data_IF_589734519798
#
_entry.id   IF_589734519798
#
_cell.length_a   1.000
_cell.length_b   1.000
_cell.length_c   1.000
_cell.angle_alpha   90.00
_cell.angle_beta   90.00
_cell.angle_gamma   90.00
#
_symmetry.space_group_name_H-M   'P 1'
#
loop_
_entity.id
_entity.type
_entity.pdbx_description
1 polymer ?
#
# COMPACT_ATOMS: atom_id res chain seq x y z
N UNK A 1 8.85 -3.54 -30.16
CA UNK A 1 8.39 -3.35 -29.08
C UNK A 1 8.92 -4.00 -28.05
N UNK A 2 9.60 -3.06 -26.56
CA UNK A 2 10.20 -3.53 -25.77
C UNK A 2 10.01 -3.29 -24.58
N UNK A 3 10.14 -4.13 -23.53
CA UNK A 3 8.90 -4.23 -22.34
C UNK A 3 10.88 -4.54 -21.28
N UNK A 4 10.99 -3.49 -20.68
CA UNK A 4 11.55 -2.93 -19.66
C UNK A 4 11.37 -3.28 -18.16
N UNK A 5 12.27 -4.21 -17.30
CA UNK A 5 12.47 -4.37 -16.50
C UNK A 5 13.44 -3.09 -15.95
N UNK A 6 13.69 -3.79 -14.58
CA UNK A 6 14.83 -3.50 -13.35
C UNK A 6 16.18 -3.98 -13.90
N UNK A 7 16.04 -5.46 -14.26
CA UNK A 7 17.33 -6.08 -14.66
C UNK A 7 17.22 -6.80 -15.60
N UNK A 8 16.52 -6.82 -16.43
CA UNK A 8 16.26 -7.43 -17.30
C UNK A 8 15.18 -6.97 -18.59
N UNK A 9 15.50 -7.17 -19.62
CA UNK A 9 14.58 -7.20 -21.00
C UNK A 9 14.09 -7.90 -21.48
N UNK A 10 12.57 -7.98 -21.81
CA UNK A 10 11.77 -8.47 -22.89
C UNK A 10 11.81 -8.13 -24.05
N UNK A 11 12.06 -8.92 -25.09
CA UNK A 11 11.72 -8.86 -26.69
C UNK A 11 11.20 -9.99 -27.08
N UNK A 12 10.07 -9.37 -28.74
CA UNK A 12 9.33 -10.29 -28.97
C UNK A 12 10.64 -11.10 -30.22
N UNK A 13 10.42 -12.76 -29.78
CA UNK A 13 11.35 -13.15 -30.33
C UNK A 13 11.86 -12.79 -32.13
N UNK A 14 12.90 -12.58 -32.50
CA UNK A 14 13.26 -12.56 -34.18
C UNK A 14 14.42 -13.60 -34.60
N UNK A 15 14.49 -13.34 -36.07
CA UNK A 15 15.08 -14.84 -36.97
C UNK A 15 16.34 -14.76 -36.43
N UNK A 16 17.12 -13.46 -35.98
CA UNK A 16 18.41 -13.41 -35.74
C UNK A 16 18.62 -14.28 -34.19
N UNK A 17 17.59 -13.86 -33.44
CA UNK A 17 18.00 -14.61 -32.12
C UNK A 17 17.71 -16.57 -31.80
N UNK A 18 17.92 -16.90 -33.03
CA UNK A 18 17.77 -18.57 -33.91
C UNK A 18 19.15 -19.34 -32.97
N UNK A 19 20.07 -18.59 -33.08
CA UNK A 19 21.53 -19.37 -32.54
C UNK A 19 21.59 -19.09 -31.02
N UNK A 20 21.24 -18.17 -30.41
CA UNK A 20 21.32 -17.51 -29.33
C UNK A 20 20.58 -18.59 -27.99
N UNK A 21 18.49 -18.89 -28.65
CA UNK A 21 17.87 -19.43 -28.03
C UNK A 21 18.32 -20.66 -28.48
N UNK A 22 19.17 -21.33 -29.52
CA UNK A 22 19.86 -22.80 -29.24
C UNK A 22 20.97 -22.76 -28.50
N UNK A 23 21.67 -22.01 -28.23
CA UNK A 23 22.67 -22.30 -27.36
C UNK A 23 21.99 -22.04 -25.86
N UNK A 24 21.19 -21.52 -25.22
CA UNK A 24 20.43 -21.47 -24.28
C UNK A 24 19.95 -23.15 -24.03
N UNK A 25 18.87 -23.79 -25.17
CA UNK A 25 18.22 -25.03 -24.91
C UNK A 25 19.53 -25.81 -24.80
N UNK A 26 20.16 -26.13 -25.41
CA UNK A 26 21.72 -27.06 -25.37
C UNK A 26 22.13 -26.95 -23.92
N UNK A 27 22.33 -25.69 -23.66
CA UNK A 27 23.47 -25.47 -22.39
C UNK A 27 22.46 -26.24 -21.37
N UNK A 28 21.13 -25.86 -21.13
CA UNK A 28 20.23 -26.06 -20.48
C UNK A 28 19.47 -27.78 -20.58
N UNK A 29 19.90 -28.19 -21.78
CA UNK A 29 18.99 -29.95 -22.46
C UNK A 29 18.44 -30.55 -20.95
N UNK A 30 19.61 -30.89 -19.83
CA UNK A 30 19.38 -32.21 -18.83
C UNK A 30 18.32 -31.35 -17.98
N UNK A 31 18.23 -29.67 -17.78
CA UNK A 31 17.37 -28.85 -16.74
C UNK A 31 16.09 -28.90 -17.16
N UNK A 32 15.74 -28.65 -18.58
CA UNK A 32 14.87 -28.45 -18.99
C UNK A 32 13.63 -29.74 -19.31
N UNK A 33 14.23 -30.71 -19.81
CA UNK A 33 13.62 -32.21 -20.06
C UNK A 33 13.03 -32.58 -18.96
N UNK A 34 13.64 -32.08 -17.54
CA UNK A 34 12.76 -32.38 -16.06
C UNK A 34 11.20 -32.20 -16.41
N UNK A 35 10.93 -30.77 -16.56
CA UNK A 35 10.00 -30.04 -16.64
C UNK A 35 9.14 -30.34 -18.09
N UNK A 36 9.81 -30.63 -19.02
CA UNK A 36 8.86 -30.17 -20.84
C UNK A 36 8.97 -31.48 -21.43
N UNK A 37 7.92 -31.40 -21.97
CA UNK A 37 8.06 -32.55 -23.33
C UNK A 37 9.07 -33.18 -23.80
N UNK A 38 9.58 -34.33 -24.84
CA UNK A 38 10.71 -34.78 -25.13
C UNK A 38 10.24 -34.26 -26.58
N UNK A 39 11.72 -33.64 -26.73
CA UNK A 39 12.06 -32.71 -28.21
C UNK A 39 12.56 -33.70 -28.69
N UNK A 40 12.37 -33.48 -29.92
CA UNK A 40 13.74 -34.48 -31.14
C UNK A 40 14.75 -34.15 -31.31
N UNK A 41 15.96 -34.61 -32.52
CA UNK A 41 17.46 -34.07 -32.69
C UNK A 41 17.17 -32.17 -32.83
N UNK A 42 16.10 -32.77 -34.25
CA UNK A 42 15.64 -31.39 -35.21
C UNK A 42 15.13 -30.02 -33.92
N UNK A 43 14.93 -30.01 -33.06
CA UNK A 43 14.56 -28.92 -32.02
C UNK A 43 16.02 -28.44 -31.48
N UNK A 44 17.15 -29.19 -31.51
CA UNK A 44 18.66 -28.76 -31.29
C UNK A 44 19.36 -28.43 -32.30
N UNK A 45 19.02 -27.80 -33.31
CA UNK A 45 19.61 -27.28 -34.41
C UNK A 45 19.07 -25.65 -34.88
N UNK A 46 19.99 -25.56 -35.30
CA UNK A 46 19.59 -23.78 -35.66
C UNK A 46 18.84 -23.67 -36.68
N UNK A 47 18.72 -24.53 -37.58
CA UNK A 47 17.27 -24.61 -38.41
C UNK A 47 16.05 -24.80 -37.33
N UNK A 48 16.09 -25.94 -36.52
CA UNK A 48 14.72 -25.79 -35.55
C UNK A 48 14.37 -25.19 -34.80
N UNK A 49 15.29 -24.03 -34.48
CA UNK A 49 15.01 -22.96 -33.55
C UNK A 49 14.75 -21.94 -34.37
N UNK A 50 14.93 -21.43 -35.62
CA UNK A 50 14.50 -20.78 -36.41
C UNK A 50 13.11 -20.89 -37.06
N UNK A 51 13.05 -22.39 -37.23
CA UNK A 51 11.50 -22.81 -37.53
C UNK A 51 10.23 -22.32 -36.62
N UNK A 52 10.90 -22.64 -35.03
CA UNK A 52 10.22 -22.10 -34.01
C UNK A 52 9.61 -21.04 -34.31
N UNK A 53 10.97 -19.74 -34.46
CA UNK A 53 10.63 -18.48 -34.46
C UNK A 53 9.96 -18.23 -35.12
N UNK A 54 9.99 -18.78 -36.67
CA UNK A 54 8.99 -18.64 -37.19
C UNK A 54 7.62 -19.06 -37.61
N UNK A 55 7.11 -19.40 -36.68
CA UNK A 55 6.04 -20.30 -36.44
C UNK A 55 4.98 -19.40 -35.45
N UNK A 56 6.05 -19.34 -34.40
CA UNK A 56 5.44 -17.74 -33.73
C UNK A 56 5.06 -16.18 -34.11
N UNK A 57 6.43 -16.40 -34.99
CA UNK A 57 5.86 -14.97 -35.64
C UNK A 57 4.60 -15.08 -36.33
N UNK A 58 4.37 -16.15 -37.22
CA UNK A 58 3.01 -16.36 -37.72
C UNK A 58 1.84 -16.44 -36.79
N UNK A 59 2.31 -16.75 -35.86
CA UNK A 59 0.94 -17.23 -34.72
C UNK A 59 0.90 -15.37 -34.28
N UNK A 60 2.27 -14.53 -33.98
CA UNK A 60 1.90 -13.44 -33.59
C UNK A 60 0.55 -12.68 -34.25
N UNK A 61 1.11 -12.96 -36.07
CA UNK A 61 0.24 -11.67 -36.85
C UNK A 61 -0.94 -12.36 -36.58
N UNK A 62 -1.03 -13.87 -36.47
CA UNK A 62 -2.77 -14.04 -36.11
C UNK A 62 -2.98 -13.94 -35.14
N UNK A 63 -2.67 -13.45 -33.96
CA UNK A 63 -3.21 -13.32 -32.79
C UNK A 63 -3.97 -14.65 -31.85
N UNK A 64 -2.77 -15.53 -32.04
CA UNK A 64 -2.80 -16.75 -31.59
C UNK A 64 -1.80 -17.74 -30.64
N UNK A 65 -0.40 -16.56 -30.51
CA UNK A 65 0.22 -17.06 -29.85
C UNK A 65 1.46 -15.77 -30.00
N UNK A 66 2.23 -15.72 -28.98
CA UNK A 66 3.46 -14.72 -28.42
C UNK A 66 4.90 -15.08 -27.68
N UNK A 67 5.84 -14.88 -28.40
CA UNK A 67 6.79 -15.72 -27.85
C UNK A 67 8.22 -14.23 -27.24
N UNK A 68 8.38 -14.41 -26.14
CA UNK A 68 9.26 -13.30 -26.14
C UNK A 68 10.33 -13.63 -25.28
N UNK A 69 11.61 -13.34 -25.39
CA UNK A 69 12.85 -13.86 -24.93
C UNK A 69 13.87 -12.88 -24.09
N UNK A 70 14.22 -13.18 -22.83
CA UNK A 70 14.60 -12.31 -22.20
C UNK A 70 16.23 -12.04 -21.82
N UNK A 71 16.54 -11.15 -22.02
CA UNK A 71 17.96 -10.35 -22.12
C UNK A 71 18.41 -10.16 -20.83
N UNK A 72 19.70 -10.03 -20.38
CA UNK A 72 20.30 -8.70 -19.64
C UNK A 72 20.23 -7.24 -20.59
N UNK A 73 20.14 -6.23 -19.80
CA UNK A 73 20.24 -4.90 -20.36
C UNK A 73 21.49 -4.46 -21.03
N UNK A 74 21.73 -4.25 -22.45
CA UNK A 74 23.23 -4.18 -23.04
C UNK A 74 23.82 -5.76 -23.69
N UNK A 75 23.34 -6.81 -23.39
CA UNK A 75 23.36 -8.23 -23.90
C UNK A 75 22.21 -8.84 -24.95
N UNK A 76 22.82 -9.32 -25.99
CA UNK A 76 22.34 -10.56 -27.24
C UNK A 76 22.46 -11.26 -26.83
N UNK A 77 22.68 -11.67 -25.25
CA UNK A 77 22.86 -13.40 -24.74
C UNK A 77 20.82 -13.56 -24.38
N UNK A 78 20.33 -14.47 -24.92
CA UNK A 78 18.88 -14.88 -24.57
C UNK A 78 19.20 -16.10 -23.41
N UNK A 79 18.85 -15.33 -21.99
CA UNK A 79 18.87 -15.96 -20.80
C UNK A 79 17.53 -16.71 -20.42
N UNK A 80 16.82 -16.71 -21.17
CA UNK A 80 15.39 -17.21 -20.74
C UNK A 80 14.48 -17.36 -22.24
N UNK A 81 13.03 -17.78 -21.61
CA UNK A 81 11.74 -17.22 -22.49
C UNK A 81 10.51 -17.34 -21.43
N UNK A 82 10.06 -16.53 -22.48
CA UNK A 82 7.84 -16.02 -22.27
C UNK A 82 7.33 -16.27 -22.98
N UNK A 83 6.34 -17.62 -22.57
CA UNK A 83 5.53 -17.57 -24.22
C UNK A 83 4.06 -17.16 -23.29
N UNK A 84 3.13 -16.85 -24.68
CA UNK A 84 1.60 -16.74 -24.44
C UNK A 84 0.87 -17.36 -25.56
N UNK A 85 0.28 -18.61 -24.99
CA UNK A 85 0.50 -19.53 -26.33
C UNK A 85 -1.62 -19.69 -25.96
N UNK A 86 -2.40 -20.60 -27.15
CA UNK A 86 -3.88 -20.74 -26.47
C UNK A 86 -4.38 -19.34 -26.74
N UNK A 87 -4.11 -18.06 -27.48
CA UNK A 87 -4.94 -17.37 -27.10
C UNK A 87 -6.50 -17.18 -27.37
N UNK A 88 -7.09 -17.31 -27.00
CA UNK A 88 -8.60 -17.21 -26.99
C UNK A 88 -9.49 -15.98 -26.82
N UNK A 89 -10.13 -15.51 -27.90
CA UNK A 89 -11.19 -14.50 -27.75
C UNK A 89 -12.19 -14.40 -28.08
N UNK A 90 -13.13 -13.37 -27.83
CA UNK A 90 -14.56 -13.34 -27.42
C UNK A 90 -15.06 -13.77 -26.40
N UNK A 91 -15.94 -14.76 -25.40
CA UNK A 91 -16.10 -15.00 -24.57
C UNK A 91 -15.50 -15.39 -23.15
N UNK A 92 -14.23 -15.73 -23.74
CA UNK A 92 -13.07 -15.90 -23.09
C UNK A 92 -12.10 -15.40 -22.58
N UNK A 93 -11.47 -14.40 -23.56
CA UNK A 93 -10.35 -13.32 -23.50
C UNK A 93 -9.19 -13.98 -22.50
N UNK A 94 -8.54 -15.08 -23.14
CA UNK A 94 -7.69 -15.74 -22.05
C UNK A 94 -6.50 -16.26 -22.91
N UNK A 95 -5.62 -16.46 -22.34
CA UNK A 95 -4.12 -17.36 -22.58
C UNK A 95 -3.48 -18.49 -21.70
N UNK A 96 -2.90 -19.27 -21.67
CA UNK A 96 -2.03 -19.94 -21.32
C UNK A 96 -0.61 -18.92 -21.08
N UNK A 97 0.28 -19.37 -20.08
CA UNK A 97 1.48 -18.88 -19.86
C UNK A 97 1.97 -20.09 -19.94
N UNK A 98 3.58 -20.02 -20.24
CA UNK A 98 4.80 -21.27 -20.48
C UNK A 98 6.15 -20.02 -20.13
N UNK A 99 6.75 -20.39 -19.58
CA UNK A 99 8.02 -20.24 -19.20
C UNK A 99 9.73 -21.07 -18.83
N UNK A 100 10.84 -20.33 -19.37
CA UNK A 100 11.79 -21.09 -18.20
C UNK A 100 12.97 -20.02 -18.70
N UNK A 101 13.93 -20.29 -17.60
CA UNK A 101 14.97 -19.40 -17.43
C UNK A 101 16.12 -20.28 -17.81
N UNK A 102 17.55 -19.83 -18.18
CA UNK A 102 19.13 -20.32 -17.65
C UNK A 102 18.73 -20.61 -16.19
N UNK A 103 19.28 -22.31 -16.34
CA UNK A 103 19.43 -22.79 -14.65
C UNK A 103 20.78 -21.52 -13.43
N UNK A 104 21.48 -21.13 -14.09
CA UNK A 104 22.76 -20.56 -14.03
C UNK A 104 21.50 -19.70 -13.02
N UNK A 105 20.73 -18.88 -13.85
CA UNK A 105 19.93 -17.90 -13.34
C UNK A 105 18.94 -18.23 -12.04
N UNK A 106 18.52 -18.99 -11.82
CA UNK A 106 17.28 -19.39 -11.03
C UNK A 106 17.58 -18.54 -9.61
N UNK A 107 16.46 -18.62 -8.91
CA UNK A 107 16.44 -18.30 -7.73
C UNK A 107 16.98 -16.97 -7.32
N UNK A 108 16.94 -16.03 -8.44
CA UNK A 108 17.63 -14.21 -8.47
C UNK A 108 16.40 -13.98 -8.90
N UNK A 109 15.44 -14.19 -9.28
CA UNK A 109 14.24 -13.31 -9.22
C UNK A 109 13.81 -12.69 -10.55
N UNK A 110 14.46 -13.17 -11.47
CA UNK A 110 14.63 -12.43 -13.06
C UNK A 110 13.32 -13.18 -13.35
N UNK A 111 12.75 -14.23 -13.40
CA UNK A 111 11.66 -14.94 -13.76
C UNK A 111 10.90 -14.51 -13.10
N UNK A 112 10.45 -13.80 -12.18
CA UNK A 112 9.33 -13.32 -11.38
C UNK A 112 9.43 -12.27 -12.04
N UNK A 113 10.41 -11.38 -12.47
CA UNK A 113 10.22 -9.96 -13.04
C UNK A 113 9.49 -10.32 -14.59
N UNK A 114 10.44 -11.32 -15.20
CA UNK A 114 10.09 -11.71 -16.39
C UNK A 114 8.30 -11.66 -16.60
N UNK A 115 7.87 -12.68 -15.90
CA UNK A 115 6.35 -13.40 -16.07
C UNK A 115 5.66 -11.76 -15.50
N UNK A 116 6.11 -10.97 -14.58
CA UNK A 116 5.20 -9.71 -14.30
C UNK A 116 5.31 -8.74 -15.34
N UNK A 117 6.23 -8.46 -16.24
CA UNK A 117 6.40 -7.57 -17.47
C UNK A 117 5.00 -8.39 -18.34
N UNK A 118 5.18 -9.74 -18.77
CA UNK A 118 4.34 -10.02 -19.21
C UNK A 118 2.96 -10.10 -19.19
N UNK A 119 3.00 -10.69 -18.02
CA UNK A 119 1.43 -10.41 -17.99
C UNK A 119 0.75 -8.69 -17.68
N UNK A 120 1.46 -7.99 -17.41
CA UNK A 120 1.44 -6.45 -17.64
C UNK A 120 0.99 -6.76 -19.38
N UNK A 121 1.48 -6.56 -20.16
CA UNK A 121 1.81 -6.48 -21.51
C UNK A 121 0.24 -7.50 -22.45
N UNK A 122 0.01 -8.86 -21.76
CA UNK A 122 -1.30 -9.56 -21.75
C UNK A 122 -3.07 -8.58 -21.51
N UNK A 123 -2.40 -7.66 -20.83
CA UNK A 123 -3.49 -6.99 -19.66
C UNK A 123 -4.06 -5.63 -20.76
N UNK A 124 -3.05 -5.28 -21.17
CA UNK A 124 -2.69 -3.76 -21.55
C UNK A 124 -2.35 -3.60 -22.63
N UNK A 125 -1.61 -4.37 -23.41
CA UNK A 125 -1.36 -4.03 -25.14
C UNK A 125 -2.54 -5.28 -25.83
N UNK A 126 -2.57 -6.34 -25.19
CA UNK A 126 -3.49 -7.92 -25.71
C UNK A 126 -4.94 -7.68 -25.37
N UNK A 127 -5.25 -6.94 -24.57
CA UNK A 127 -6.42 -6.83 -23.56
C UNK A 127 -7.27 -7.76 -23.08
N UNK A 128 -6.33 -8.93 -22.62
CA UNK A 128 -7.11 -10.10 -22.40
C UNK A 128 -7.96 -9.85 -21.02
N UNK A 129 -8.37 -10.75 -20.62
CA UNK A 129 -9.16 -10.83 -19.16
C UNK A 129 -8.61 -12.13 -18.20
N UNK A 130 -8.00 -12.72 -18.80
CA UNK A 130 -7.29 -14.02 -17.84
C UNK A 130 -6.30 -14.77 -18.69
N UNK A 131 -4.94 -15.19 -17.60
CA UNK A 131 -3.84 -15.62 -18.13
C UNK A 131 -3.63 -16.92 -17.43
N UNK A 132 -3.46 -17.90 -17.70
CA UNK A 132 -3.29 -19.22 -16.77
C UNK A 132 -1.73 -20.27 -16.85
N UNK A 133 -1.87 -21.30 -15.83
CA UNK A 133 -0.52 -21.35 -16.01
C UNK A 133 -0.49 -22.89 -15.48
N UNK A 134 -0.02 -24.60 -15.86
CA UNK A 134 -0.04 -25.47 -15.38
C UNK A 134 1.42 -25.64 -14.65
N UNK A 135 1.53 -25.84 -13.44
CA UNK A 135 2.67 -26.10 -12.92
C UNK A 135 2.72 -28.11 -12.61
N UNK A 136 3.75 -28.70 -13.04
CA UNK A 136 3.83 -29.78 -12.04
C UNK A 136 4.16 -29.84 -10.41
N UNK A 137 3.64 -30.56 -9.87
CA UNK A 137 2.93 -29.95 -8.16
C UNK A 137 4.75 -30.27 -7.72
N UNK A 138 5.38 -30.64 -7.92
CA UNK A 138 6.79 -31.09 -7.27
C UNK A 138 7.69 -30.05 -7.43
N UNK A 139 7.58 -29.00 -8.61
CA UNK A 139 7.95 -27.51 -9.12
C UNK A 139 7.73 -26.54 -7.94
N UNK A 140 7.98 -26.62 -7.01
CA UNK A 140 8.15 -25.21 -5.89
C UNK A 140 8.58 -24.07 -6.28
N UNK A 141 9.61 -24.09 -7.16
CA UNK A 141 10.40 -23.10 -7.49
C UNK A 141 9.42 -22.11 -8.72
N UNK A 142 9.11 -22.80 -9.79
CA UNK A 142 7.61 -22.24 -10.76
C UNK A 142 6.51 -22.11 -10.19
N UNK A 143 5.80 -22.37 -9.14
CA UNK A 143 4.65 -22.54 -8.37
C UNK A 143 4.87 -20.77 -7.48
N UNK A 144 6.59 -20.99 -6.84
CA UNK A 144 6.57 -19.23 -6.39
C UNK A 144 7.19 -18.24 -7.16
N UNK A 145 7.01 -18.57 -8.45
CA UNK A 145 7.21 -17.64 -9.79
C UNK A 145 5.91 -17.35 -9.52
N UNK A 146 4.90 -17.69 -10.18
CA UNK A 146 3.71 -17.55 -10.33
C UNK A 146 2.82 -16.68 -8.99
N UNK A 147 2.71 -17.37 -7.91
CA UNK A 147 2.74 -16.68 -6.66
C UNK A 147 3.40 -15.06 -6.36
N UNK A 148 4.54 -15.27 -6.81
CA UNK A 148 4.90 -13.33 -6.51
C UNK A 148 4.27 -12.70 -7.68
N UNK A 149 4.36 -13.31 -8.73
CA UNK A 149 3.73 -12.63 -9.99
C UNK A 149 1.87 -12.79 -9.75
N UNK A 150 1.10 -12.96 -8.47
CA UNK A 150 -0.11 -12.64 -8.57
C UNK A 150 -0.88 -13.32 -8.81
N UNK A 151 -0.17 -14.23 -9.15
CA UNK A 151 -1.38 -15.48 -9.61
C UNK A 151 -1.98 -16.18 -8.41
N UNK A 152 -3.07 -16.97 -8.38
CA UNK A 152 -3.77 -17.59 -7.26
C UNK A 152 -3.69 -19.64 -7.61
N UNK A 153 -4.00 -19.69 -6.83
CA UNK A 153 -4.10 -21.52 -7.08
C UNK A 153 -5.32 -21.64 -7.15
N UNK A 154 -5.73 -22.47 -8.20
CA UNK A 154 -7.08 -22.26 -8.42
C UNK A 154 -7.51 -24.29 -8.10
N UNK A 155 -6.70 -25.49 -8.33
CA UNK A 155 -6.80 -26.41 -8.57
C UNK A 155 -5.79 -27.53 -9.05
N UNK A 156 -6.33 -28.95 -9.40
CA UNK A 156 -5.31 -29.52 -9.62
C UNK A 156 -5.73 -30.70 -10.51
N UNK A 157 -5.45 -30.19 -12.08
CA UNK A 157 -5.50 -31.05 -12.94
C UNK A 157 -5.17 -32.21 -12.88
N UNK A 158 -5.99 -33.46 -13.21
CA UNK A 158 -5.18 -34.64 -12.70
C UNK A 158 -4.83 -35.31 -14.26
N UNK A 159 -3.76 -36.20 -14.33
CA UNK A 159 -2.89 -36.84 -15.91
C UNK A 159 -3.18 -35.21 -16.95
N UNK A 160 -3.03 -34.08 -16.51
CA UNK A 160 -3.15 -33.01 -17.53
C UNK A 160 -1.52 -33.12 -18.46
N UNK A 161 -0.99 -33.25 -18.50
CA UNK A 161 0.19 -33.07 -19.80
C UNK A 161 1.23 -34.59 -19.92
N UNK A 162 1.18 -34.91 -20.66
CA UNK A 162 2.30 -36.08 -21.07
C UNK A 162 4.03 -35.52 -21.29
N UNK A 163 4.95 -35.76 -19.94
CA UNK A 163 6.41 -35.26 -19.72
C UNK A 163 7.23 -36.59 -19.76
N UNK A 164 7.81 -37.00 -20.60
CA UNK A 164 8.48 -37.72 -20.80
C UNK A 164 8.04 -39.13 -20.79
N UNK A 165 6.73 -39.18 -21.50
CA UNK A 165 5.98 -40.61 -21.70
C UNK A 165 5.30 -41.00 -20.81
N UNK A 166 4.75 -40.28 -19.31
CA UNK A 166 3.85 -40.27 -18.62
C UNK A 166 3.22 -39.21 -18.10
N UNK A 167 1.51 -39.26 -17.97
CA UNK A 167 1.02 -38.43 -17.60
C UNK A 167 1.08 -37.65 -16.23
N UNK A 168 1.29 -36.30 -16.40
CA UNK A 168 1.63 -35.61 -15.12
C UNK A 168 0.40 -34.87 -14.59
N UNK A 169 0.07 -34.87 -13.48
CA UNK A 169 -0.89 -33.90 -12.80
C UNK A 169 0.07 -32.37 -12.78
N UNK A 170 -0.80 -31.38 -13.01
CA UNK A 170 -0.31 -29.95 -12.57
C UNK A 170 -1.44 -29.09 -11.82
N UNK A 171 -0.41 -28.33 -11.17
CA UNK A 171 -1.35 -27.25 -10.16
C UNK A 171 -1.67 -26.20 -10.67
N UNK A 172 -3.19 -25.88 -11.46
CA UNK A 172 -3.38 -24.91 -11.78
C UNK A 172 -3.80 -23.84 -11.17
N UNK A 173 -3.12 -22.57 -11.96
CA UNK A 173 -2.52 -21.46 -11.11
C UNK A 173 -3.70 -19.90 -12.62
N UNK A 174 -4.39 -19.10 -12.34
CA UNK A 174 -4.52 -18.22 -12.81
C UNK A 174 -5.02 -16.91 -12.10
N UNK A 175 -4.40 -15.92 -12.96
CA UNK A 175 -4.45 -14.10 -12.77
C UNK A 175 -5.78 -13.75 -13.74
N UNK A 176 -6.40 -12.95 -12.96
CA UNK A 176 -7.47 -11.87 -13.78
C UNK A 176 -6.78 -10.72 -14.20
N UNK A 177 -7.13 -10.08 -15.24
CA UNK A 177 -6.82 -8.83 -15.32
C UNK A 177 -7.51 -8.18 -14.25
N UNK A 178 -7.94 -7.77 -13.31
CA UNK A 178 -8.30 -7.32 -12.08
C UNK A 178 -7.93 -7.47 -11.05
N UNK A 179 -6.95 -8.69 -11.23
CA UNK A 179 -6.33 -9.18 -10.01
C UNK A 179 -4.88 -8.23 -10.09
N UNK A 180 -4.64 -8.11 -11.32
CA UNK A 180 -3.71 -6.90 -11.57
C UNK A 180 -4.19 -5.32 -11.70
N UNK A 181 -4.87 -5.23 -12.52
CA UNK A 181 -5.68 -4.01 -12.14
C UNK A 181 -6.06 -3.86 -10.72
N UNK A 182 -5.67 -2.79 -10.24
CA UNK A 182 -6.83 -2.28 -8.99
C UNK A 182 -7.83 -3.24 -8.76
N UNK A 183 -8.36 -3.37 -8.02
CA UNK A 183 -10.07 -3.57 -7.68
C UNK A 183 -10.62 -2.08 -8.37
N UNK A 184 -11.72 -1.84 -7.73
CA UNK A 184 -12.02 -0.49 -8.00
C UNK A 184 -11.51 0.56 -6.43
N UNK A 185 -10.24 0.58 -7.03
CA UNK A 185 -9.19 0.86 -5.92
C UNK A 185 -7.36 1.18 -6.69
N UNK A 186 -7.80 2.19 -7.50
CA UNK A 186 -6.52 3.25 -7.49
C UNK A 186 -4.98 2.24 -8.56
N UNK A 187 -5.27 3.02 -9.39
CA UNK A 187 -3.94 3.34 -10.59
C UNK A 187 -2.16 2.50 -10.20
N UNK A 188 -1.31 1.41 -10.34
CA UNK A 188 -0.52 2.24 -9.82
C UNK A 188 0.19 3.33 -10.57
N UNK A 189 -0.16 4.34 -9.73
CA UNK A 189 0.66 5.54 -10.17
C UNK A 189 2.17 6.05 -10.48
N UNK A 190 2.76 6.70 -11.00
CA UNK A 190 4.16 7.10 -11.01
C UNK A 190 4.80 7.20 -9.21
N UNK A 191 5.75 6.92 -8.48
CA UNK A 191 5.96 7.48 -7.03
C UNK A 191 5.39 8.94 -6.91
N UNK A 192 3.97 8.73 -6.67
CA UNK A 192 3.75 10.40 -6.49
C UNK A 192 3.45 10.61 -4.72
N UNK A 193 3.95 11.33 -4.44
CA UNK A 193 4.08 11.80 -2.39
C UNK A 193 2.19 11.09 -1.98
N UNK A 194 2.45 11.11 -0.87
CA UNK A 194 1.46 10.83 -0.06
C UNK A 194 0.60 11.88 0.15
N UNK A 195 -0.69 11.87 0.41
CA UNK A 195 -1.67 12.37 0.63
C UNK A 195 -2.34 11.85 1.99
N UNK A 196 -2.32 13.19 2.71
CA UNK A 196 -2.47 13.71 4.05
C UNK A 196 -3.58 14.35 4.46
N UNK A 197 -4.36 13.99 5.30
CA UNK A 197 -5.50 15.17 6.13
C UNK A 197 -5.23 14.75 7.62
N UNK A 198 -5.24 16.19 8.19
CA UNK A 198 -5.11 16.72 9.40
C UNK A 198 -6.12 17.82 9.85
N UNK A 199 -6.50 17.16 10.89
CA UNK A 199 -7.58 17.39 11.52
C UNK A 199 -7.09 18.49 13.31
N UNK A 200 -7.46 19.54 13.52
CA UNK A 200 -6.91 20.82 14.11
C UNK A 200 -5.20 20.95 13.80
N UNK A 201 -4.91 21.17 12.81
CA UNK A 201 -3.94 21.76 12.51
C UNK A 201 -3.31 22.64 11.89
N UNK A 202 -3.79 24.03 12.83
CA UNK A 202 -3.49 25.67 13.26
C UNK A 202 -2.39 25.73 13.79
N UNK A 203 -2.25 25.05 14.87
CA UNK A 203 -1.32 25.34 15.95
C UNK A 203 -0.24 24.04 16.95
N UNK A 204 -0.12 24.26 17.70
CA UNK A 204 0.22 22.97 18.42
C UNK A 204 0.74 21.79 17.68
N UNK A 205 0.84 20.62 18.14
CA UNK A 205 0.76 19.19 17.72
C UNK A 205 0.28 19.17 16.33
N UNK A 206 -0.90 19.26 15.69
CA UNK A 206 -1.42 19.82 14.62
C UNK A 206 -0.61 20.46 13.42
N UNK A 207 0.03 21.26 13.81
CA UNK A 207 0.53 22.57 13.28
C UNK A 207 2.23 21.70 12.77
N UNK A 208 2.77 21.29 13.84
CA UNK A 208 3.66 20.17 13.45
C UNK A 208 3.47 18.87 12.91
N UNK A 209 2.51 18.56 12.80
CA UNK A 209 2.02 17.38 11.79
C UNK A 209 2.48 17.72 10.26
N UNK A 210 1.55 18.56 10.14
CA UNK A 210 1.35 19.83 9.02
C UNK A 210 2.51 20.44 7.77
N UNK A 211 3.08 20.38 9.16
CA UNK A 211 4.91 20.85 8.47
C UNK A 211 5.66 19.46 8.62
N UNK A 212 6.02 18.97 9.37
CA UNK A 212 6.78 17.82 9.61
C UNK A 212 6.99 16.26 9.14
N UNK A 213 5.73 16.00 8.56
CA UNK A 213 5.31 14.46 8.74
C UNK A 213 5.52 14.52 6.82
N UNK A 214 4.84 15.34 6.04
CA UNK A 214 5.10 15.36 4.98
C UNK A 214 6.51 15.56 4.25
N UNK A 215 6.76 15.03 2.67
CA UNK A 215 7.87 15.14 2.11
C UNK A 215 7.71 15.87 1.11
N UNK A 216 8.79 16.56 0.20
CA UNK A 216 8.62 16.89 -1.23
C UNK A 216 7.89 16.02 -1.78
N UNK A 217 6.79 16.33 -2.69
CA UNK A 217 6.05 16.00 -3.51
C UNK A 217 4.54 15.52 -3.13
N UNK A 218 4.45 15.43 -1.57
CA UNK A 218 3.20 15.23 -0.77
C UNK A 218 2.00 16.52 -0.81
N UNK A 219 0.74 15.35 -0.34
CA UNK A 219 -0.49 16.62 -0.59
C UNK A 219 -0.97 16.46 0.90
N UNK A 220 -0.95 17.77 1.59
CA UNK A 220 -1.81 18.48 2.83
C UNK A 220 -2.87 18.38 2.69
N UNK A 221 -4.20 18.01 2.94
CA UNK A 221 -5.50 18.59 3.68
C UNK A 221 -5.38 19.01 5.03
N UNK A 222 -5.21 20.28 5.57
CA UNK A 222 -4.86 20.72 6.76
C UNK A 222 -6.93 21.24 6.93
N UNK A 223 -7.62 20.63 7.79
CA UNK A 223 -8.80 21.02 8.48
C UNK A 223 -8.39 21.79 9.71
N UNK A 224 -8.88 22.85 9.51
CA UNK A 224 -8.72 24.03 11.05
C UNK A 224 -10.01 24.98 10.32
N UNK A 225 -10.29 25.45 11.94
CA UNK A 225 -11.75 26.34 11.96
C UNK A 225 -10.61 28.30 11.78
N UNK A 226 -9.37 28.47 11.83
CA UNK A 226 -8.35 29.67 11.57
C UNK A 226 -7.61 29.05 10.51
N UNK A 227 -7.04 30.22 9.35
CA UNK A 227 -6.06 29.37 8.31
C UNK A 227 -5.04 29.31 9.09
N UNK A 228 -3.91 28.37 8.70
CA UNK A 228 -2.74 27.48 9.15
C UNK A 228 -1.62 28.08 8.11
N UNK A 229 -0.71 28.72 9.17
CA UNK A 229 0.66 29.49 8.86
C UNK A 229 1.52 28.57 7.86
N UNK A 230 1.02 27.18 7.81
CA UNK A 230 2.08 25.72 7.15
C UNK A 230 1.92 26.47 5.85
N UNK A 231 0.59 26.85 5.07
CA UNK A 231 0.18 27.07 3.72
C UNK A 231 1.33 27.68 3.01
N UNK A 232 2.01 28.61 4.10
CA UNK A 232 2.87 29.53 3.15
C UNK A 232 4.37 29.29 2.96
N UNK A 233 4.79 27.63 3.73
CA UNK A 233 6.04 26.69 3.71
C UNK A 233 6.13 26.92 2.14
N UNK A 234 7.51 26.66 1.96
CA UNK A 234 7.97 26.44 0.24
C UNK A 234 8.97 25.62 0.56
N UNK A 235 8.18 24.42 0.93
CA UNK A 235 9.19 22.68 1.00
C UNK A 235 8.95 21.92 -0.33
N UNK A 236 8.51 21.97 -1.27
CA UNK A 236 7.47 21.07 -2.01
C UNK A 236 6.50 20.18 -1.52
N UNK A 237 5.72 20.28 -0.96
CA UNK A 237 4.36 19.64 -0.41
C UNK A 237 3.46 20.84 -0.65
N UNK A 238 2.31 20.29 -1.08
CA UNK A 238 1.12 20.78 -1.89
C UNK A 238 0.43 21.18 -0.80
N UNK A 239 -0.29 22.16 0.03
CA UNK A 239 -0.64 22.24 1.30
C UNK A 239 -2.75 22.87 0.48
N UNK A 240 -3.22 22.18 1.21
CA UNK A 240 -4.51 22.81 0.63
C UNK A 240 -5.44 22.89 2.52
N UNK A 241 -5.98 24.20 2.63
CA UNK A 241 -7.06 24.53 3.84
C UNK A 241 -8.68 24.50 3.53
N UNK A 242 -8.73 23.94 4.65
CA UNK A 242 -10.73 23.12 4.66
C UNK A 242 -10.91 24.35 6.08
N UNK A 243 -11.52 24.80 5.91
CA UNK A 243 -12.19 25.86 7.02
C UNK A 243 -13.32 25.14 7.45
N UNK A 244 -13.39 24.46 8.71
CA UNK A 244 -14.28 23.45 9.00
C UNK A 244 -14.27 23.66 10.65
N UNK A 245 -15.78 24.03 11.13
CA UNK A 245 -16.06 24.12 12.48
C UNK A 245 -16.03 22.27 12.80
N UNK A 246 -15.84 21.66 13.90
CA UNK A 246 -15.57 20.47 14.22
C UNK A 246 -16.97 20.56 15.31
N UNK A 247 -17.00 21.68 16.08
CA UNK A 247 -19.05 21.20 16.66
C UNK A 247 -19.84 21.08 15.39
N UNK A 248 -19.81 21.77 14.28
CA UNK A 248 -21.02 21.39 13.14
C UNK A 248 -20.96 20.07 13.03
N UNK A 249 -22.01 19.66 13.24
CA UNK A 249 -22.88 18.14 13.04
C UNK A 249 -22.36 17.58 11.32
N UNK A 250 -22.66 19.26 10.51
CA UNK A 250 -22.58 18.81 8.96
C UNK A 250 -21.13 18.78 8.67
N UNK A 251 -19.66 18.72 9.35
CA UNK A 251 -18.33 19.07 9.10
C UNK A 251 -18.07 17.88 8.35
N UNK A 252 -18.34 16.59 8.64
CA UNK A 252 -17.99 15.74 7.85
C UNK A 252 -18.24 15.77 6.59
N UNK A 253 -19.51 16.23 6.23
CA UNK A 253 -19.85 15.95 4.60
C UNK A 253 -19.76 17.07 4.02
N UNK A 254 -19.12 18.70 4.55
CA UNK A 254 -18.27 19.42 4.09
C UNK A 254 -17.04 19.47 3.69
N UNK A 255 -16.31 18.92 4.63
CA UNK A 255 -15.06 18.07 4.26
C UNK A 255 -14.67 17.14 3.01
N UNK A 256 -15.57 16.48 3.14
CA UNK A 256 -15.90 15.29 1.59
C UNK A 256 -15.94 16.30 0.86
N UNK A 257 -17.09 16.92 0.74
CA UNK A 257 -17.29 18.06 -1.00
C UNK A 257 -16.37 18.25 -1.43
N UNK A 258 -15.60 19.01 -0.20
CA UNK A 258 -14.21 20.22 -0.20
C UNK A 258 -12.95 19.35 -1.06
N UNK A 259 -12.63 17.89 -0.53
CA UNK A 259 -12.13 16.43 -0.95
C UNK A 259 -12.11 16.24 -2.42
N UNK A 260 -13.21 16.27 -3.17
CA UNK A 260 -13.83 15.93 -4.37
C UNK A 260 -13.39 14.81 -4.89
N UNK A 261 -13.07 13.99 -4.30
CA UNK A 261 -13.18 12.60 -4.21
C UNK A 261 -11.68 12.01 -4.10
N UNK A 262 -10.81 12.93 -3.92
CA UNK A 262 -8.67 12.90 -3.55
C UNK A 262 -8.71 11.44 -2.70
N UNK A 263 -7.58 11.00 -3.15
CA UNK A 263 -6.84 10.11 -2.23
C UNK A 263 -6.81 10.28 -1.26
N UNK A 264 -6.69 10.35 0.11
CA UNK A 264 -6.36 10.26 0.95
C UNK A 264 -5.51 9.08 1.76
N UNK A 265 -4.38 9.03 1.90
CA UNK A 265 -3.27 7.65 2.49
C UNK A 265 -3.16 8.18 3.88
N UNK A 266 -3.34 9.02 4.81
CA UNK A 266 -2.81 9.02 6.12
C UNK A 266 -4.24 10.35 6.50
N UNK A 267 -5.01 9.83 7.06
CA UNK A 267 -5.65 10.70 8.18
C UNK A 267 -5.31 10.63 9.54
N UNK A 268 -5.35 11.92 10.65
CA UNK A 268 -5.08 12.10 11.47
C UNK A 268 -5.60 13.31 11.86
N UNK A 269 -6.76 12.24 13.50
CA UNK A 269 -7.31 13.56 14.22
C UNK A 269 -6.52 13.78 15.00
N UNK A 270 -6.29 14.74 15.30
CA UNK A 270 -5.74 15.43 16.26
C UNK A 270 -6.58 16.49 17.54
N UNK A 271 -7.42 16.59 17.29
CA UNK A 271 -8.61 17.63 17.97
C UNK A 271 -8.48 17.50 19.26
N UNK A 272 -8.83 18.33 20.18
CA UNK A 272 -8.96 17.97 21.76
C UNK A 272 -9.19 19.42 21.99
N UNK A 273 -11.10 19.41 22.34
CA UNK A 273 -11.06 20.48 23.54
C UNK A 273 -10.96 19.77 24.93
N UNK A 274 -11.39 20.98 26.16
CA UNK A 274 -11.39 20.54 26.97
C UNK A 274 -12.51 21.58 27.89
N UNK A 275 -13.10 20.94 29.21
CA UNK A 275 -13.63 22.27 30.24
C UNK A 275 -12.91 23.58 30.51
N UNK A 276 -13.50 24.72 30.32
CA UNK A 276 -13.35 25.99 30.62
C UNK A 276 -11.91 26.47 31.41
N UNK A 277 -12.36 25.72 32.45
CA UNK A 277 -11.89 26.10 33.86
C UNK A 277 -10.64 24.30 34.03
N UNK A 278 -11.03 23.38 32.88
CA UNK A 278 -10.34 22.11 33.26
C UNK A 278 -8.55 22.36 33.39
N UNK A 279 -8.39 21.40 34.08
CA UNK A 279 -6.79 21.70 34.43
C UNK A 279 -6.22 22.87 35.88
N UNK A 280 -7.68 23.39 35.81
CA UNK A 280 -6.78 24.57 37.01
C UNK A 280 -7.26 23.87 38.12
N UNK A 281 -6.67 24.31 39.42
CA UNK A 281 -6.58 23.84 40.92
C UNK A 281 -7.93 24.22 41.24
N UNK A 282 -8.80 25.10 40.46
CA UNK A 282 -10.09 25.82 40.97
C UNK A 282 -11.23 24.94 40.41
N UNK A 283 -10.87 23.79 39.40
CA UNK A 283 -12.11 23.17 38.51
C UNK A 283 -12.88 22.67 39.10
N UNK A 284 -14.77 22.40 38.94
CA UNK A 284 -15.34 22.13 39.42
C UNK A 284 -16.54 21.81 38.75
N UNK A 285 -16.48 20.48 38.72
CA UNK A 285 -17.16 19.40 37.58
C UNK A 285 -19.27 20.50 37.44
N UNK A 286 -19.32 20.76 38.36
CA UNK A 286 -20.83 21.02 39.17
C UNK A 286 -21.39 22.43 38.31
N UNK A 287 -19.92 23.52 38.01
CA UNK A 287 -20.38 24.68 37.19
C UNK A 287 -20.28 24.01 36.37
N UNK A 288 -19.91 23.14 35.06
CA UNK A 288 -19.68 23.03 33.68
C UNK A 288 -21.37 23.08 33.29
N UNK A 289 -21.28 24.08 31.94
CA UNK A 289 -22.21 24.11 31.24
C UNK A 289 -22.22 23.02 30.21
N UNK A 290 -23.91 22.83 30.45
CA UNK A 290 -23.97 21.76 29.66
C UNK A 290 -24.02 21.38 28.23
N UNK A 291 -24.26 22.76 27.39
CA UNK A 291 -23.69 23.05 26.33
C UNK A 291 -21.92 22.49 25.61
N UNK A 292 -21.35 23.13 26.88
CA UNK A 292 -19.88 22.96 26.49
C UNK A 292 -19.45 21.74 26.57
N UNK A 293 -20.32 20.88 27.60
CA UNK A 293 -19.93 19.61 27.84
C UNK A 293 -20.32 18.93 26.31
N UNK A 294 -21.41 19.16 25.95
CA UNK A 294 -21.91 18.46 24.41
C UNK A 294 -21.12 19.12 23.33
N UNK A 295 -20.48 19.74 23.38
CA UNK A 295 -19.42 20.48 22.29
C UNK A 295 -18.27 19.54 23.09
N UNK A 296 -17.25 19.42 23.87
CA UNK A 296 -16.17 18.88 24.35
C UNK A 296 -16.68 17.44 23.33
N UNK A 297 -17.74 16.79 23.81
CA UNK A 297 -17.77 14.97 22.71
C UNK A 297 -18.27 15.49 21.88
N UNK A 298 -18.76 16.30 21.12
CA UNK A 298 -19.01 16.56 19.70
C UNK A 298 -17.62 16.65 18.74
N UNK A 299 -17.15 17.42 19.48
CA UNK A 299 -15.73 17.73 18.64
C UNK A 299 -14.46 16.46 18.96
N UNK A 300 -14.29 16.24 20.15
CA UNK A 300 -13.53 15.06 20.22
C UNK A 300 -13.95 13.64 19.99
N UNK A 301 -15.21 13.53 20.21
CA UNK A 301 -15.65 12.10 19.74
C UNK A 301 -16.55 11.78 18.71
N UNK A 302 -17.76 12.40 18.21
CA UNK A 302 -18.78 12.43 17.37
C UNK A 302 -18.28 12.79 16.06
N UNK A 303 -17.39 14.00 15.99
CA UNK A 303 -17.04 14.68 14.70
C UNK A 303 -16.00 13.85 14.18
N UNK A 304 -15.02 13.01 14.92
CA UNK A 304 -13.84 12.01 14.61
C UNK A 304 -14.83 11.02 13.88
N UNK A 305 -15.96 10.52 14.53
CA UNK A 305 -16.23 9.58 13.50
C UNK A 305 -17.10 9.67 12.98
N UNK A 306 -17.96 10.91 12.42
CA UNK A 306 -19.05 11.11 11.54
C UNK A 306 -17.66 11.78 10.33
N UNK A 307 -16.95 12.74 10.63
CA UNK A 307 -15.49 12.75 9.35
C UNK A 307 -15.41 11.40 9.37
N UNK A 308 -14.41 10.59 9.69
CA UNK A 308 -13.94 9.27 9.11
C UNK A 308 -15.02 8.66 8.04
N UNK A 309 -16.04 8.46 9.15
CA UNK A 309 -17.11 7.81 8.32
C UNK A 309 -17.31 8.04 6.74
N UNK A 310 -17.38 9.21 6.66
CA UNK A 310 -17.45 10.56 5.53
C UNK A 310 -16.40 10.45 4.46
N UNK A 311 -15.25 10.31 5.37
CA UNK A 311 -14.04 10.04 4.20
C UNK A 311 -13.73 8.23 4.21
N UNK A 312 -14.57 7.34 4.14
CA UNK A 312 -14.17 5.94 4.25
C UNK A 312 -14.11 5.96 2.50
N UNK A 313 -15.00 6.69 1.49
CA UNK A 313 -14.63 6.42 0.24
C UNK A 313 -13.36 6.52 0.01
N UNK A 314 -12.75 7.95 0.39
CA UNK A 314 -11.61 8.63 0.02
C UNK A 314 -10.40 7.59 0.92
N UNK A 315 -10.16 7.18 1.54
CA UNK A 315 -9.73 6.13 2.44
C UNK A 315 -9.20 4.60 1.74
N UNK A 316 -10.53 4.40 1.22
CA UNK A 316 -10.62 2.99 0.48
C UNK A 316 -10.06 3.25 -0.93
N UNK A 317 -9.45 4.14 -1.29
CA UNK A 317 -8.46 4.23 -2.68
C UNK A 317 -7.40 3.89 -2.26
N UNK A 318 -6.84 4.18 -1.51
CA UNK A 318 -5.10 4.17 -0.92
C UNK A 318 -4.61 2.45 -0.82
N UNK A 319 -3.84 2.25 -1.65
CA UNK A 319 -2.85 1.33 -1.38
C UNK A 319 -2.41 1.11 0.13
N UNK A 320 -2.32 2.24 0.83
CA UNK A 320 -1.20 2.32 2.21
C UNK A 320 -1.73 3.21 3.48
N UNK A 321 -3.33 2.95 3.40
CA UNK A 321 -3.94 3.57 4.15
C UNK A 321 -4.13 3.78 5.63
N UNK A 322 -3.83 4.48 6.68
CA UNK A 322 -3.63 5.09 7.76
C UNK A 322 -4.52 5.57 8.61
N UNK A 323 -5.10 5.62 9.28
CA UNK A 323 -5.99 6.14 10.46
C UNK A 323 -4.95 6.43 11.84
N UNK A 324 -4.86 7.70 12.00
CA UNK A 324 -4.37 7.84 13.54
C UNK A 324 -5.15 8.62 14.68
N UNK A 325 -5.42 8.36 15.84
CA UNK A 325 -6.26 9.20 16.11
C UNK A 325 -5.68 9.47 17.78
N UNK A 326 -5.17 10.60 18.07
CA UNK A 326 -4.56 11.49 19.34
C UNK A 326 -5.39 11.38 19.96
N UNK A 327 -5.67 10.62 21.11
CA UNK A 327 -6.03 10.32 22.56
C UNK A 327 -5.72 10.98 23.11
N UNK A 328 -5.08 10.70 24.96
CA UNK A 328 -4.93 11.26 25.81
C UNK A 328 -4.68 9.72 26.59
N UNK A 329 -3.54 10.04 27.93
CA UNK A 329 -3.80 9.27 28.99
C UNK A 329 -4.80 9.37 30.17
N UNK A 330 -5.22 10.37 29.83
CA UNK A 330 -6.96 10.65 30.45
C UNK A 330 -7.91 10.01 29.84
N UNK A 331 -7.55 9.20 28.78
CA UNK A 331 -8.46 8.18 27.83
C UNK A 331 -8.46 6.61 28.50
N UNK A 332 -7.05 6.15 29.51
CA UNK A 332 -7.00 5.30 29.97
C UNK A 332 -7.45 5.11 31.43
N UNK A 333 -7.14 3.51 31.55
CA UNK A 333 -7.64 3.04 32.81
C UNK A 333 -7.01 3.78 33.86
N UNK A 334 -7.51 3.78 35.18
CA UNK A 334 -6.52 4.60 36.55
C UNK A 334 -6.09 5.90 36.09
N UNK A 335 -6.64 6.58 35.11
CA UNK A 335 -5.68 8.01 35.55
C UNK A 335 -6.85 8.56 36.22
N UNK A 336 -5.92 9.58 36.71
CA UNK A 336 -6.36 10.80 38.07
C UNK A 336 -6.85 12.26 37.97
N UNK A 337 -7.34 12.10 36.35
CA UNK A 337 -8.05 13.50 35.70
C UNK A 337 -9.51 13.50 36.47
N UNK A 338 -9.66 14.49 36.29
CA UNK A 338 -11.03 15.20 37.25
C UNK A 338 -12.32 15.59 35.85
N UNK A 339 -11.66 16.31 35.21
CA UNK A 339 -12.32 16.55 33.71
C UNK A 339 -13.43 15.43 33.25
N UNK A 340 -14.25 15.14 33.41
CA UNK A 340 -15.38 14.33 33.36
C UNK A 340 -15.87 14.21 31.54
N UNK A 341 -15.89 15.32 31.02
CA UNK A 341 -16.33 15.43 30.08
C UNK A 341 -15.06 15.19 28.97
N UNK A 342 -14.32 15.85 28.93
CA UNK A 342 -12.78 15.63 28.95
C UNK A 342 -12.48 13.75 28.03
N UNK A 343 -12.51 13.55 29.65
CA UNK A 343 -11.92 12.37 29.95
C UNK A 343 -12.88 10.85 29.29
N UNK A 344 -14.42 10.94 29.35
CA UNK A 344 -15.23 10.29 28.66
C UNK A 344 -14.94 10.10 27.07
N UNK A 345 -14.82 11.74 26.89
CA UNK A 345 -14.47 11.60 24.92
C UNK A 345 -13.49 10.96 24.66
N UNK A 346 -12.43 11.14 25.55
CA UNK A 346 -11.09 10.44 24.97
C UNK A 346 -11.03 8.97 25.22
N UNK A 347 -11.69 7.88 26.09
CA UNK A 347 -12.40 6.76 26.26
C UNK A 347 -13.42 6.32 25.19
N UNK A 348 -13.86 7.21 24.41
CA UNK A 348 -15.15 7.54 23.41
C UNK A 348 -14.06 7.06 22.18
N UNK A 349 -12.96 8.08 22.01
CA UNK A 349 -12.26 8.19 20.77
C UNK A 349 -11.46 6.77 20.95
N UNK A 350 -10.96 5.78 21.64
CA UNK A 350 -9.82 4.78 21.92
C UNK A 350 -11.37 3.70 21.64
N UNK A 351 -12.49 3.77 22.17
CA UNK A 351 -13.51 3.27 21.85
C UNK A 351 -13.38 2.77 20.58
N UNK A 352 -14.09 3.77 19.94
CA UNK A 352 -14.09 4.51 18.70
C UNK A 352 -12.98 3.81 17.37
N UNK A 353 -11.71 3.99 17.94
CA UNK A 353 -10.43 3.22 17.11
C UNK A 353 -10.90 1.85 17.20
N UNK A 354 -10.78 0.75 18.47
CA UNK A 354 -10.94 -0.29 18.05
C UNK A 354 -12.12 -0.89 17.15
N UNK A 355 -13.10 -0.27 17.54
CA UNK A 355 -14.25 -0.45 16.51
C UNK A 355 -13.76 -0.28 14.94
N UNK A 356 -13.40 0.64 14.48
CA UNK A 356 -13.12 0.99 13.45
C UNK A 356 -11.77 0.16 12.72
N UNK A 357 -11.29 -0.28 13.56
CA UNK A 357 -9.59 -0.93 13.17
C UNK A 357 -10.33 -2.59 12.92
N UNK A 358 -11.38 -3.11 13.17
CA UNK A 358 -12.08 -4.59 13.13
C UNK A 358 -13.13 -3.96 11.56
N UNK A 359 -13.82 -2.89 11.63
CA UNK A 359 -14.25 -2.72 10.49
C UNK A 359 -13.66 -2.65 9.26
N UNK A 360 -12.27 -1.72 9.78
CA UNK A 360 -11.37 -1.71 7.87
C UNK A 360 -10.18 -2.60 8.01
N UNK A 361 -10.41 -3.64 8.29
CA UNK A 361 -9.45 -5.13 8.65
C UNK A 361 -9.72 -5.47 7.08
N UNK A 362 -10.69 -5.95 6.58
CA UNK A 362 -10.94 -6.05 5.00
C UNK A 362 -10.64 -5.45 3.84
N UNK A 363 -10.07 -4.25 4.42
CA UNK A 363 -9.78 -3.40 3.66
C UNK A 363 -8.33 -2.79 3.74
N UNK A 364 -7.62 -3.57 4.87
CA UNK A 364 -6.02 -3.65 4.92
C UNK A 364 -5.40 -2.25 5.43
N UNK A 365 -6.55 -0.96 5.96
CA UNK A 365 -6.60 -0.16 6.63
C UNK A 365 -6.00 -0.13 8.16
N UNK A 366 -5.08 0.35 8.49
CA UNK A 366 -4.23 0.33 9.82
C UNK A 366 -5.14 1.68 10.22
N UNK A 367 -5.74 1.50 11.77
CA UNK A 367 -6.18 2.13 12.70
C UNK A 367 -5.06 2.17 14.23
N UNK A 368 -4.58 3.15 14.19
CA UNK A 368 -3.43 3.66 15.51
C UNK A 368 -4.40 4.86 16.70
N UNK A 369 -4.39 4.53 17.68
CA UNK A 369 -4.62 5.68 18.98
C UNK A 369 -3.52 5.64 19.43
N UNK A 370 -2.58 6.90 19.60
CA UNK A 370 -1.58 7.15 20.38
C UNK A 370 -2.38 8.20 21.39
N UNK A 371 -2.02 7.81 23.02
CA UNK A 371 -2.23 8.48 24.16
C UNK A 371 -1.25 9.07 24.50
N UNK A 372 -1.01 10.72 24.70
CA UNK A 372 0.12 11.34 24.89
C UNK A 372 -0.59 11.73 26.39
N UNK A 373 0.26 11.98 27.30
CA UNK A 373 0.46 12.70 28.37
C UNK A 373 0.20 14.32 28.09
N UNK A 374 1.22 15.22 29.07
CA UNK A 374 1.26 16.43 28.87
C UNK A 374 2.26 17.04 27.88
N UNK A 375 1.76 17.55 26.71
CA UNK A 375 2.51 17.68 25.88
C UNK A 375 2.92 19.36 25.72
N UNK A 376 4.26 19.45 25.31
CA UNK A 376 4.96 21.22 25.18
C UNK A 376 4.77 22.13 24.61
N UNK A 377 3.31 22.03 24.36
CA UNK A 377 2.51 22.50 22.79
C UNK A 377 2.53 24.34 23.04
N UNK A 378 3.26 24.92 24.04
CA UNK A 378 3.87 26.40 24.48
C UNK A 378 5.09 26.86 23.46
N UNK A 379 5.81 25.51 23.63
CA UNK A 379 7.17 25.45 22.44
C UNK A 379 6.90 25.50 20.72
N UNK A 380 7.85 25.95 20.09
CA UNK A 380 7.64 26.09 18.95
C UNK A 380 8.47 25.07 18.56
N UNK A 381 7.99 24.05 17.69
CA UNK A 381 8.22 22.61 17.09
C UNK A 381 10.08 22.61 16.73
N UNK A 382 10.19 24.21 16.25
CA UNK A 382 11.80 24.08 15.74
C UNK A 382 12.94 24.25 16.78
N UNK A 383 12.27 24.34 17.99
CA UNK A 383 13.08 24.49 19.13
C UNK A 383 13.75 23.07 19.64
N UNK A 384 13.49 22.28 19.19
CA UNK A 384 14.39 20.72 19.70
C UNK A 384 13.52 20.29 20.87
N UNK A 385 14.33 18.53 20.88
CA UNK A 385 14.20 18.24 22.09
C UNK A 385 14.55 18.97 23.73
N UNK A 386 15.95 19.31 23.11
CA UNK A 386 16.86 19.54 24.27
C UNK A 386 16.01 20.72 25.05
N UNK A 387 15.86 21.75 24.02
CA UNK A 387 15.15 23.04 24.84
C UNK A 387 14.08 23.09 25.38
N UNK A 388 12.79 22.10 24.82
CA UNK A 388 12.11 21.10 26.08
C UNK A 388 12.16 19.95 27.40
N UNK A 389 13.66 19.75 27.01
CA UNK A 389 13.67 19.10 28.41
C UNK A 389 14.70 20.26 28.99
N UNK A 390 15.33 21.72 29.16
CA UNK A 390 15.65 22.62 29.15
C UNK A 390 14.84 23.50 30.30
N UNK A 391 13.21 23.13 29.50
CA UNK A 391 12.38 23.79 30.10
C UNK A 391 10.97 23.10 31.08
N UNK A 392 10.92 21.91 30.77
CA UNK A 392 10.49 21.27 31.91
C UNK A 392 10.58 19.92 32.33
N UNK A 393 11.99 19.17 32.36
CA UNK A 393 12.45 18.73 32.67
C UNK A 393 11.78 17.08 32.71
N UNK A 394 11.12 16.96 31.56
CA UNK A 394 10.50 15.91 31.38
C UNK A 394 9.34 15.63 32.13
N UNK A 395 8.57 16.92 32.91
CA UNK A 395 7.34 16.95 32.61
C UNK A 395 6.26 16.83 31.50
N UNK A 396 6.24 17.87 30.08
CA UNK A 396 6.17 17.83 29.04
C UNK A 396 6.75 16.75 28.31
N UNK A 397 6.00 16.74 27.27
CA UNK A 397 6.81 15.79 25.79
C UNK A 397 6.54 16.49 25.48
N UNK A 398 7.96 16.94 24.57
CA UNK A 398 8.48 16.72 23.12
C UNK A 398 7.12 16.76 21.58
N UNK A 399 7.24 18.02 21.01
CA UNK A 399 6.32 17.58 19.92
C UNK A 399 6.68 16.67 19.10
N UNK A 400 8.33 16.55 19.37
CA UNK A 400 8.30 15.77 18.27
C UNK A 400 8.96 14.59 18.22
N UNK A 401 9.10 13.93 19.33
CA UNK A 401 8.55 12.59 19.69
C UNK A 401 7.29 12.12 19.52
N UNK A 402 6.13 12.58 19.22
CA UNK A 402 4.89 11.98 19.16
C UNK A 402 5.04 12.12 16.68
N UNK A 403 5.88 13.12 16.76
CA UNK A 403 5.74 13.45 15.21
C UNK A 403 6.11 12.32 14.81
N UNK A 404 7.98 11.83 15.29
CA UNK A 404 8.44 10.63 14.69
C UNK A 404 7.11 9.09 15.20
N UNK A 405 6.75 8.83 16.37
CA UNK A 405 6.15 8.15 16.62
C UNK A 405 4.92 8.07 15.29
N UNK A 406 3.89 8.81 14.89
CA UNK A 406 3.52 8.92 13.94
C UNK A 406 4.27 8.87 12.77
N UNK A 407 5.28 9.10 12.50
CA UNK A 407 6.18 8.81 10.82
C UNK A 407 6.34 7.19 11.27
N UNK A 408 6.75 6.40 12.18
CA UNK A 408 7.23 5.33 12.31
C UNK A 408 5.89 4.39 11.85
N UNK A 409 4.71 4.69 12.20
CA UNK A 409 3.17 4.43 12.27
C UNK A 409 2.74 3.98 11.16
N UNK A 410 2.67 5.49 10.21
CA UNK A 410 2.29 5.62 8.66
C UNK A 410 3.70 4.95 7.69
N UNK A 411 4.64 4.66 8.41
CA UNK A 411 5.46 3.73 7.48
C UNK A 411 5.32 2.37 7.18
N UNK A 412 5.13 1.62 8.63
CA UNK A 412 4.39 0.28 8.79
C UNK A 412 3.37 -0.36 7.25
N UNK A 413 4.22 -1.43 6.96
CA UNK A 413 3.42 -2.07 5.73
C UNK A 413 1.42 -2.45 6.13
N UNK A 414 0.79 -2.48 5.32
CA UNK A 414 -0.66 -3.11 5.72
C UNK A 414 -0.85 -4.85 6.00
N UNK A 415 0.26 -5.15 6.67
CA UNK A 415 0.70 -6.57 6.98
C UNK A 415 0.92 -5.68 8.56
N UNK A 416 0.76 -5.04 8.77
CA UNK A 416 1.22 -5.02 10.05
C UNK A 416 0.30 -3.33 10.87
N UNK A 417 -0.42 -3.45 11.90
CA UNK A 417 -1.19 -2.75 12.65
C UNK A 417 -0.88 -2.29 14.10
N UNK A 418 0.39 -1.01 14.34
CA UNK A 418 0.09 -0.97 15.91
C UNK A 418 -0.96 -0.45 16.29
N UNK A 419 -1.82 -1.06 17.47
CA UNK A 419 -3.19 -0.52 18.18
C UNK A 419 -3.13 0.81 18.45
N UNK A 420 -2.33 0.87 19.67
CA UNK A 420 -2.40 1.72 20.37
C UNK A 420 -0.85 1.98 21.27
N UNK A 421 -0.50 2.87 21.57
CA UNK A 421 0.69 3.45 21.98
C UNK A 421 0.47 4.67 23.50
N UNK A 422 0.67 4.76 24.56
CA UNK A 422 0.51 4.94 25.21
C UNK A 422 1.84 5.59 25.67
N UNK A 423 2.13 6.90 25.72
CA UNK A 423 3.09 8.28 25.84
C UNK A 423 2.63 8.96 27.43
N UNK A 424 3.01 8.42 28.34
CA UNK A 424 2.88 9.18 29.53
C UNK A 424 4.46 10.27 29.64
N UNK A 425 4.44 11.98 30.46
CA UNK A 425 5.88 12.36 30.44
C UNK A 425 6.22 11.57 31.19
N UNK A 426 7.94 11.66 31.71
CA UNK A 426 8.54 10.94 32.42
C UNK A 426 7.90 11.61 33.80
N UNK A 427 8.02 12.86 33.66
CA UNK A 427 7.71 13.37 35.40
C UNK A 427 5.90 13.84 35.32
N UNK A 428 5.32 13.87 34.80
CA UNK A 428 4.10 14.06 34.56
C UNK A 428 3.10 14.33 35.94
N UNK A 429 2.41 15.43 36.52
CA UNK A 429 2.73 15.65 37.58
C UNK A 429 1.05 15.28 37.77
N UNK A 430 0.14 14.66 37.34
CA UNK A 430 -1.24 14.49 36.97
C UNK A 430 -1.31 12.99 36.70
N UNK A 431 0.23 12.27 36.96
CA UNK A 431 -0.25 10.65 36.29
C UNK A 431 -0.12 9.57 37.18
#
# INVERSE_FOLDING_TARGET
>A
MLLQGKRIILKPAAKEDAQSLLDLEVRNRPFFQQFSGKKDGSFYTYEGQADRIGRFLEQSEADQAYLFLIFFPGSDEVIGEVMLTEVARGNLQGCWIGYFLDQAYNGQGYMTEAVRLIVRYAFEELDLHRIEAGVMPHNAASMQVLLKAGFKKEGLARKNVKINGEWRDHQTFAILKEDILPAISGEAKPATGRSFIIFGASKGLGGAFAKALPAAGDTVWIVSRNRPQSLELKDGVRRHWIEADLASPDAGSMIAKALQGAVIDVLIYNVGIWESRGFSPDYDFEKDDPQHISAILQVNLTSAITCIQKLLPNLKQSDRGKIVLIGSTAGLENNHISQVAFAASKFGLRGAANALREHLKPHAIGVTCINPGELATQMPYEAGVEAVWAAYRGAQIPLQDIVELVRFVIHLSNASCIKEINVPAMLDADA
#
